data_IF_270764113496
#
_entry.id   IF_270764113496
#
_cell.length_a   1.000
_cell.length_b   1.000
_cell.length_c   1.000
_cell.angle_alpha   90.00
_cell.angle_beta   90.00
_cell.angle_gamma   90.00
#
_symmetry.space_group_name_H-M   'P 1'
#
loop_
_entity.id
_entity.type
_entity.pdbx_description
1 polymer ?
#
# COMPACT_ATOMS: atom_id res chain seq x y z
N UNK A 1 -20.08 21.83 3.47
CA UNK A 1 -19.11 20.92 3.16
C UNK A 1 -18.61 19.83 4.60
N UNK A 2 -19.44 19.35 5.22
CA UNK A 2 -19.32 18.83 6.23
C UNK A 2 -19.32 17.57 6.43
N UNK A 3 -20.62 16.66 5.77
CA UNK A 3 -20.78 16.09 5.88
C UNK A 3 -20.77 14.24 5.79
N UNK A 4 -19.56 13.96 5.02
CA UNK A 4 -18.97 12.86 4.72
C UNK A 4 -17.24 13.01 5.68
N UNK A 5 -17.18 13.70 5.78
CA UNK A 5 -15.12 13.96 6.56
C UNK A 5 -15.12 12.91 7.96
N UNK A 6 -16.23 13.01 8.55
CA UNK A 6 -15.94 12.16 9.89
C UNK A 6 -15.96 10.68 9.59
N UNK A 7 -16.58 10.26 8.24
CA UNK A 7 -16.61 9.10 7.80
C UNK A 7 -15.26 8.72 7.15
N UNK A 8 -14.91 9.72 6.04
CA UNK A 8 -13.48 9.62 5.62
C UNK A 8 -12.66 9.28 6.77
N UNK A 9 -12.18 9.94 7.50
CA UNK A 9 -11.58 10.32 8.84
C UNK A 9 -11.14 8.88 9.16
N UNK A 10 -12.57 8.16 9.54
CA UNK A 10 -12.71 6.88 10.07
C UNK A 10 -12.40 5.81 9.23
N UNK A 11 -12.84 6.11 7.87
CA UNK A 11 -12.18 4.96 7.12
C UNK A 11 -10.77 4.74 6.89
N UNK A 12 -10.16 5.98 7.02
CA UNK A 12 -8.62 6.19 6.81
C UNK A 12 -8.26 5.49 8.09
N UNK A 13 -8.56 6.10 9.08
CA UNK A 13 -7.81 5.80 10.36
C UNK A 13 -7.91 4.27 10.92
N UNK A 14 -9.04 3.76 10.45
CA UNK A 14 -9.20 1.93 10.40
C UNK A 14 -8.62 1.17 9.37
N UNK A 15 -8.01 1.98 8.56
CA UNK A 15 -7.35 1.51 7.06
C UNK A 15 -5.82 1.36 7.85
N UNK A 16 -5.39 2.44 8.60
CA UNK A 16 -3.82 2.60 9.08
C UNK A 16 -3.73 1.82 10.11
N UNK A 17 -4.67 1.39 10.97
CA UNK A 17 -4.59 -0.06 11.95
C UNK A 17 -4.67 -0.92 11.76
N UNK A 18 -5.49 -1.63 10.77
CA UNK A 18 -4.88 -2.88 10.14
C UNK A 18 -3.97 -2.91 9.09
N UNK A 19 -3.40 -1.80 8.93
CA UNK A 19 -2.07 -2.08 7.90
C UNK A 19 -0.82 -1.98 9.15
N UNK A 20 -1.12 -1.31 10.00
CA UNK A 20 0.04 -1.52 11.02
C UNK A 20 -0.48 -3.03 11.80
N UNK A 21 -1.33 -3.73 11.79
CA UNK A 21 -1.90 -4.65 12.60
C UNK A 21 -1.16 -5.89 11.70
N UNK A 22 -1.15 -5.97 10.46
CA UNK A 22 -0.73 -6.85 9.18
C UNK A 22 0.61 -6.50 9.71
N UNK A 23 1.37 -5.18 9.11
CA UNK A 23 3.05 -4.74 9.82
C UNK A 23 3.34 -5.95 11.06
N UNK A 24 1.96 -5.64 11.79
CA UNK A 24 3.16 -6.51 13.02
C UNK A 24 3.54 -8.35 12.77
N UNK A 25 2.58 -8.79 11.97
CA UNK A 25 2.21 -10.40 11.90
C UNK A 25 3.41 -10.33 10.64
N UNK A 26 3.96 -9.43 9.39
CA UNK A 26 4.15 -9.71 8.80
C UNK A 26 5.89 -9.34 8.89
N UNK A 27 5.87 -8.70 10.16
CA UNK A 27 7.54 -8.18 11.25
C UNK A 27 7.35 -9.80 11.35
N UNK A 28 6.99 -10.46 12.60
CA UNK A 28 7.22 -11.59 12.91
C UNK A 28 8.04 -12.34 12.41
N UNK A 29 6.91 -12.71 11.26
CA UNK A 29 6.91 -13.86 10.28
C UNK A 29 8.39 -13.37 9.76
N UNK A 30 9.20 -12.44 8.90
CA UNK A 30 10.03 -12.15 8.59
C UNK A 30 10.98 -12.50 9.75
N UNK A 31 11.47 -12.17 11.09
CA UNK A 31 12.12 -12.85 12.44
C UNK A 31 12.28 -13.94 12.20
N UNK A 32 11.12 -14.69 12.10
CA UNK A 32 11.26 -16.26 12.15
C UNK A 32 11.70 -16.84 10.82
N UNK A 33 11.66 -16.74 9.71
CA UNK A 33 12.35 -16.76 8.35
C UNK A 33 13.92 -16.25 7.93
N UNK A 34 14.24 -14.94 9.12
CA UNK A 34 15.76 -14.07 8.62
C UNK A 34 15.56 -13.94 7.00
N UNK A 35 15.07 -14.34 5.91
CA UNK A 35 15.20 -14.12 4.43
C UNK A 35 14.72 -12.60 4.27
N UNK A 36 15.37 -11.79 4.10
CA UNK A 36 15.93 -10.10 3.07
C UNK A 36 15.15 -10.08 2.78
N UNK A 37 14.66 -11.34 1.54
CA UNK A 37 13.35 -11.20 0.33
C UNK A 37 11.80 -10.67 1.05
N UNK A 38 11.49 -11.13 2.35
CA UNK A 38 10.22 -10.87 2.98
C UNK A 38 10.21 -9.45 3.52
N UNK A 39 11.44 -8.98 3.17
CA UNK A 39 11.24 -7.48 4.15
C UNK A 39 10.12 -6.07 2.80
N UNK A 40 10.31 -6.22 1.96
CA UNK A 40 9.24 -5.81 1.17
C UNK A 40 7.82 -5.62 1.11
N UNK A 41 7.07 -6.91 2.22
CA UNK A 41 5.94 -6.63 2.14
C UNK A 41 5.25 -5.66 3.21
N UNK A 42 6.17 -6.17 4.92
CA UNK A 42 5.85 -5.07 5.81
C UNK A 42 6.64 -4.08 5.29
N UNK A 43 6.80 -3.37 4.59
CA UNK A 43 8.08 -2.32 4.06
C UNK A 43 6.51 -1.86 3.39
N UNK A 44 6.13 -2.51 2.19
CA UNK A 44 4.65 -1.83 1.64
C UNK A 44 3.53 -1.49 2.37
N UNK A 45 3.01 -2.62 3.25
CA UNK A 45 2.11 -2.40 4.24
C UNK A 45 2.41 -1.40 5.41
N UNK A 46 3.68 -1.04 5.55
CA UNK A 46 4.04 -0.37 6.89
C UNK A 46 3.69 0.98 6.13
N UNK A 47 4.03 1.54 4.51
CA UNK A 47 3.85 2.59 3.92
C UNK A 47 2.65 2.90 3.41
N UNK A 48 2.03 1.86 3.42
CA UNK A 48 0.40 1.80 3.47
C UNK A 48 -0.38 2.36 4.33
N UNK A 49 0.35 1.70 5.61
CA UNK A 49 -0.43 2.24 6.72
C UNK A 49 -0.17 3.50 7.77
N UNK A 50 1.07 3.93 7.15
CA UNK A 50 1.71 5.42 7.06
C UNK A 50 0.99 6.46 6.46
N UNK A 51 1.04 5.71 4.65
CA UNK A 51 -0.11 6.87 4.34
C UNK A 51 -1.53 7.11 4.41
N UNK A 52 -2.62 5.96 5.16
CA UNK A 52 -3.59 6.14 5.88
C UNK A 52 -3.73 7.07 6.75
N UNK A 53 -2.77 7.20 7.94
CA UNK A 53 -2.47 7.66 8.83
C UNK A 53 -2.46 9.37 8.47
N UNK A 54 -1.50 9.40 8.04
CA UNK A 54 -1.18 11.21 7.02
C UNK A 54 -2.82 11.72 6.48
N UNK A 55 -3.15 10.74 5.66
CA UNK A 55 -4.37 11.04 4.94
C UNK A 55 -5.74 11.35 5.92
N UNK A 56 -5.27 10.49 7.48
CA UNK A 56 -6.61 11.11 8.47
C UNK A 56 -6.50 12.08 8.80
N UNK A 57 -4.90 12.45 9.38
CA UNK A 57 -4.34 13.85 9.80
C UNK A 57 -4.93 15.11 9.44
N UNK A 58 -4.52 14.77 7.62
CA UNK A 58 -4.68 15.84 6.53
C UNK A 58 -6.30 16.57 6.41
N UNK A 59 -7.15 15.32 6.88
CA UNK A 59 -8.67 15.89 7.14
C UNK A 59 -9.35 15.97 7.82
N UNK A 60 -8.82 16.14 8.66
CA UNK A 60 -8.89 16.01 10.83
C UNK A 60 -8.69 17.94 10.72
N UNK A 61 -8.12 18.54 10.24
CA UNK A 61 -8.35 19.94 10.31
C UNK A 61 -7.24 20.52 11.48
N UNK A 62 -7.17 19.65 12.27
CA UNK A 62 -6.22 19.87 13.38
C UNK A 62 -4.85 20.15 13.42
N UNK A 63 -4.08 19.77 12.18
CA UNK A 63 -2.73 20.12 11.26
C UNK A 63 -2.86 20.94 10.52
N UNK A 64 -2.94 22.54 10.35
CA UNK A 64 -2.96 23.32 9.02
C UNK A 64 -1.90 23.27 8.27
N UNK A 65 -1.04 22.21 7.86
CA UNK A 65 0.08 21.73 7.42
C UNK A 65 -0.82 21.52 5.59
N UNK A 66 -0.55 22.69 4.94
CA UNK A 66 -0.66 22.54 3.52
C UNK A 66 -0.14 21.08 3.10
N UNK A 67 1.04 20.87 3.59
CA UNK A 67 1.70 20.06 2.63
C UNK A 67 1.37 18.08 3.29
N UNK A 68 0.47 18.15 3.98
CA UNK A 68 0.30 16.49 4.37
C UNK A 68 0.06 15.88 3.49
N UNK A 69 -0.76 16.84 2.01
CA UNK A 69 -1.33 15.93 0.93
C UNK A 69 -0.09 15.39 0.31
N UNK A 70 0.64 15.72 -0.06
CA UNK A 70 2.25 15.42 -0.88
C UNK A 70 2.62 14.28 0.14
N UNK A 71 3.15 14.90 1.43
CA UNK A 71 3.55 13.22 1.85
C UNK A 71 2.65 12.16 1.94
N UNK A 72 1.72 12.32 2.06
CA UNK A 72 0.37 11.43 2.38
C UNK A 72 0.24 10.23 0.73
N UNK A 73 0.84 10.95 -0.45
CA UNK A 73 0.83 10.62 -2.21
C UNK A 73 1.77 9.95 -2.12
N UNK A 74 3.12 10.40 -1.76
CA UNK A 74 4.63 9.68 -1.85
C UNK A 74 4.19 8.56 -0.72
N UNK A 75 4.49 8.56 0.04
CA UNK A 75 3.90 7.17 0.38
C UNK A 75 3.79 6.35 0.40
N UNK A 76 2.01 6.34 0.11
CA UNK A 76 1.25 5.23 -0.99
C UNK A 76 1.84 5.01 -2.12
N UNK A 77 2.31 5.62 -2.85
CA UNK A 77 2.87 5.56 -4.52
C UNK A 77 4.43 4.64 -4.20
N UNK A 78 5.28 4.93 -3.28
CA UNK A 78 6.29 4.01 -3.15
C UNK A 78 5.62 2.49 -2.13
N UNK A 79 4.90 2.82 -1.45
CA UNK A 79 4.19 1.30 -0.50
C UNK A 79 3.71 0.25 -1.64
N UNK A 80 3.28 0.60 -3.07
CA UNK A 80 2.87 0.01 -3.98
C UNK A 80 4.05 -0.83 -5.07
N UNK A 81 4.99 0.41 -4.95
CA UNK A 81 6.03 0.12 -5.68
C UNK A 81 7.38 -1.00 -4.54
N UNK A 82 7.59 -0.79 -3.44
CA UNK A 82 8.13 -1.43 -2.46
C UNK A 82 7.20 -3.41 -2.75
N UNK A 83 5.96 -3.18 -2.61
CA UNK A 83 5.50 -4.60 -3.37
C UNK A 83 5.28 -4.68 -4.15
N UNK A 84 5.19 -4.38 -5.53
CA UNK A 84 5.59 -5.06 -6.92
C UNK A 84 6.62 -5.47 -6.86
N UNK A 85 8.10 -4.54 -6.62
CA UNK A 85 9.10 -5.30 -6.25
C UNK A 85 9.51 -6.53 -5.78
N UNK A 86 8.91 -6.44 -4.59
CA UNK A 86 8.86 -7.75 -3.70
C UNK A 86 8.11 -8.92 -4.66
N UNK A 87 7.57 -8.61 -5.15
CA UNK A 87 6.71 -9.83 -6.51
C UNK A 87 7.67 -10.54 -7.44
N UNK A 88 8.54 -9.00 -8.16
CA UNK A 88 9.32 -9.21 -9.05
C UNK A 88 10.82 -9.91 -8.44
N UNK A 89 10.71 -9.47 -7.69
CA UNK A 89 11.86 -10.85 -7.27
C UNK A 89 12.27 -11.92 -5.97
N UNK A 90 10.42 -12.35 -5.98
CA UNK A 90 9.98 -13.16 -5.32
C UNK A 90 10.57 -14.78 -6.47
N UNK A 91 11.16 -14.80 -6.94
CA UNK A 91 11.19 -15.62 -8.00
C UNK A 91 12.76 -16.20 -7.89
N UNK A 92 13.93 -14.97 -7.87
CA UNK A 92 14.97 -14.56 -8.16
C UNK A 92 15.51 -15.70 -7.71
N UNK A 93 17.06 -16.13 -7.64
CA UNK A 93 17.95 -17.00 -6.90
C UNK A 93 18.72 -16.20 -5.95
N UNK A 94 19.77 -17.02 -5.11
CA UNK A 94 20.75 -16.26 -4.30
C UNK A 94 21.59 -14.93 -5.08
N UNK A 95 22.15 -15.10 -6.02
CA UNK A 95 23.08 -14.07 -7.16
C UNK A 95 22.05 -12.79 -7.25
N UNK A 96 20.73 -12.23 -6.91
CA UNK A 96 20.28 -11.40 -7.29
C UNK A 96 20.10 -10.90 -5.82
N UNK A 97 20.65 -10.93 -4.76
CA UNK A 97 20.74 -10.15 -3.56
C UNK A 97 21.05 -8.78 -3.67
N UNK A 98 22.22 -8.72 -4.67
CA UNK A 98 22.78 -7.15 -4.86
C UNK A 98 21.57 -6.14 -5.62
N UNK A 99 21.24 -6.80 -6.55
CA UNK A 99 20.35 -6.41 -7.57
C UNK A 99 19.09 -5.85 -6.62
N UNK A 100 18.55 -6.53 -5.14
CA UNK A 100 17.55 -6.60 -4.28
C UNK A 100 18.15 -5.35 -3.57
N UNK A 101 19.65 -5.29 -3.00
CA UNK A 101 19.65 -4.29 -2.14
C UNK A 101 19.79 -3.08 -2.85
N UNK A 102 20.41 -2.90 -3.92
CA UNK A 102 20.64 -1.33 -4.56
C UNK A 102 19.17 -0.92 -5.22
N UNK A 103 18.46 -1.93 -5.59
CA UNK A 103 16.86 -1.14 -5.81
C UNK A 103 16.41 -1.12 -4.70
N UNK A 104 16.28 -1.22 -3.54
CA UNK A 104 15.86 -1.09 -1.76
C UNK A 104 16.30 0.34 -2.00
N UNK A 105 17.83 0.47 -2.12
CA UNK A 105 18.55 1.68 -1.78
C UNK A 105 18.28 2.98 -2.59
N UNK A 106 18.31 2.29 -3.92
CA UNK A 106 18.01 3.85 -4.96
C UNK A 106 16.13 4.46 -4.54
N UNK A 107 15.62 3.10 -3.88
CA UNK A 107 13.89 3.67 -3.61
C UNK A 107 14.16 4.58 -2.41
N UNK A 108 15.17 4.41 -1.37
CA UNK A 108 14.76 4.83 -0.13
C UNK A 108 15.40 6.02 -0.39
N UNK A 109 16.48 6.32 -1.28
CA UNK A 109 17.27 7.64 -1.25
C UNK A 109 16.40 8.43 -2.68
N UNK A 110 15.08 7.58 -3.48
CA UNK A 110 14.22 8.63 -4.01
C UNK A 110 12.99 9.25 -2.87
N UNK A 111 12.76 8.03 -2.24
CA UNK A 111 11.67 8.30 -1.16
C UNK A 111 11.75 9.42 -0.29
N UNK A 112 12.84 9.23 0.14
CA UNK A 112 13.83 10.67 1.12
C UNK A 112 13.71 11.75 0.52
N UNK A 113 14.40 12.50 -0.98
CA UNK A 113 14.26 13.16 -1.89
C UNK A 113 13.44 13.19 -1.77
N UNK A 114 12.17 12.73 -2.04
CA UNK A 114 10.89 13.42 -2.59
C UNK A 114 10.38 14.28 -1.54
N UNK A 115 10.37 13.27 -0.09
CA UNK A 115 9.77 13.67 1.15
C UNK A 115 10.35 15.33 1.56
N UNK A 116 11.75 15.46 1.82
CA UNK A 116 12.36 16.44 1.72
C UNK A 116 12.10 17.40 0.35
N UNK A 117 12.00 17.42 -0.51
CA UNK A 117 11.36 18.14 -1.22
C UNK A 117 9.53 19.04 -1.33
N UNK A 118 8.57 17.89 -0.88
CA UNK A 118 7.47 18.04 -0.37
C UNK A 118 7.26 18.83 1.28
N UNK A 119 8.43 19.05 1.85
CA UNK A 119 8.60 20.01 3.00
C UNK A 119 9.29 20.72 2.81
N UNK A 120 10.25 21.10 1.84
CA UNK A 120 11.20 22.36 2.03
C UNK A 120 10.50 23.27 0.15
N UNK A 121 9.38 22.45 -0.39
CA UNK A 121 9.23 23.13 -1.88
C UNK A 121 8.13 24.38 -1.48
N UNK A 122 8.02 25.40 -1.67
CA UNK A 122 7.26 27.00 -1.37
C UNK A 122 5.98 26.53 -2.16
N UNK A 123 5.01 26.72 -1.74
CA UNK A 123 3.38 26.12 -2.26
C UNK A 123 3.10 26.03 -3.46
N UNK A 124 3.05 24.40 -3.58
CA UNK A 124 3.13 23.91 -4.92
C UNK A 124 1.73 24.06 -5.18
N UNK A 125 1.59 24.54 -6.39
CA UNK A 125 -0.27 24.91 -7.16
C UNK A 125 -0.59 23.71 -6.98
N UNK A 126 -1.91 24.54 -7.08
CA UNK A 126 -3.50 23.05 -6.58
C UNK A 126 -3.46 22.27 -8.28
N UNK A 127 -2.87 22.78 -8.99
CA UNK A 127 -2.93 22.23 -10.74
C UNK A 127 -1.51 20.82 -10.25
N UNK A 128 -0.62 21.29 -10.36
CA UNK A 128 0.79 20.43 -9.75
C UNK A 128 0.02 19.27 -9.00
N UNK A 129 -0.49 19.21 -7.76
CA UNK A 129 -0.97 18.26 -7.03
C UNK A 129 -1.84 17.17 -8.11
N UNK A 130 -2.99 18.00 -8.41
CA UNK A 130 -3.88 17.18 -9.19
C UNK A 130 -3.29 15.96 -10.21
N UNK A 131 -2.13 17.06 -10.95
CA UNK A 131 -0.98 15.89 -11.90
C UNK A 131 -0.81 14.64 -11.36
N UNK A 132 0.32 15.30 -10.26
CA UNK A 132 0.94 14.47 -9.32
C UNK A 132 0.13 12.93 -8.97
N UNK A 133 -0.77 13.80 -8.02
CA UNK A 133 -2.19 12.66 -7.95
C UNK A 133 -3.02 11.75 -8.89
N UNK A 134 -2.73 12.30 -9.94
CA UNK A 134 -3.12 10.91 -11.10
C UNK A 134 -2.19 10.25 -11.92
N UNK A 135 -0.76 10.62 -12.00
CA UNK A 135 0.64 9.80 -12.32
C UNK A 135 1.04 8.51 -11.19
N UNK A 136 0.83 9.42 -9.76
CA UNK A 136 0.88 7.99 -8.68
C UNK A 136 -0.01 7.03 -8.57
N UNK A 137 -1.55 7.53 -8.84
CA UNK A 137 -2.32 6.64 -8.70
C UNK A 137 -2.14 5.91 -9.67
N UNK A 138 -1.91 6.16 -11.13
CA UNK A 138 -1.50 5.27 -12.62
C UNK A 138 -0.56 4.63 -12.12
N UNK A 139 0.41 4.79 -11.87
CA UNK A 139 1.67 3.81 -11.28
C UNK A 139 1.32 2.65 -10.41
N UNK A 140 0.67 3.45 -9.14
CA UNK A 140 -0.01 2.46 -8.08
C UNK A 140 -0.56 1.08 -9.39
N UNK A 141 -1.51 1.85 -10.06
CA UNK A 141 -2.95 0.47 -10.65
C UNK A 141 -1.71 0.17 -11.51
N UNK A 142 -0.22 0.43 -12.07
CA UNK A 142 -0.15 -0.81 -12.65
C UNK A 142 0.67 -1.84 -11.86
N UNK A 143 1.35 -1.44 -10.71
CA UNK A 143 2.09 -1.86 -9.90
C UNK A 143 1.29 -3.20 -9.23
N UNK A 144 0.15 -2.47 -8.57
CA UNK A 144 -1.10 -3.49 -8.56
C UNK A 144 -1.23 -4.43 -9.77
N UNK A 145 -1.62 -4.17 -10.58
CA UNK A 145 -1.69 -5.03 -11.86
C UNK A 145 -0.61 -5.93 -12.02
N UNK A 146 0.30 -5.48 -12.43
CA UNK A 146 0.98 -6.81 -12.04
C UNK A 146 1.52 -7.78 -10.86
N UNK A 147 1.12 -7.31 -9.87
CA UNK A 147 0.85 -8.01 -8.75
C UNK A 147 0.21 -8.99 -9.07
N UNK A 148 -0.96 -8.45 -9.53
CA UNK A 148 -1.73 -9.67 -9.42
C UNK A 148 -1.74 -10.29 -10.76
N UNK A 149 -1.20 -10.19 -11.83
CA UNK A 149 -0.99 -11.37 -12.98
C UNK A 149 0.00 -12.05 -12.39
N UNK A 150 1.51 -11.64 -11.63
CA UNK A 150 2.28 -12.43 -11.04
C UNK A 150 1.79 -13.28 -10.05
N UNK A 151 0.47 -13.50 -9.00
CA UNK A 151 -0.04 -13.70 -8.02
C UNK A 151 -1.18 -15.00 -8.92
N UNK A 152 -1.53 -14.29 -9.57
CA UNK A 152 -2.47 -15.86 -10.26
C UNK A 152 -1.60 -16.34 -11.21
N UNK A 153 -0.94 -15.75 -12.28
CA UNK A 153 -0.16 -16.65 -13.00
C UNK A 153 1.24 -17.88 -12.01
N UNK A 154 1.29 -17.42 -11.15
CA UNK A 154 1.59 -18.76 -9.87
C UNK A 154 0.79 -19.57 -9.31
N UNK A 155 -0.68 -19.03 -9.41
CA UNK A 155 -1.56 -19.93 -8.81
C UNK A 155 -2.08 -20.93 -9.42
N UNK A 156 -2.14 -20.53 -11.23
CA UNK A 156 -2.30 -21.55 -12.16
C UNK A 156 -1.19 -22.96 -12.58
N UNK A 157 0.57 -22.33 -12.30
CA UNK A 157 1.37 -23.36 -12.06
C UNK A 157 1.59 -24.44 -11.11
N UNK A 158 1.12 -22.99 -9.41
CA UNK A 158 1.03 -24.42 -8.67
C UNK A 158 -0.16 -24.07 -7.50
N UNK A 159 -1.22 -24.89 -8.12
CA UNK A 159 -2.60 -24.62 -7.18
C UNK A 159 -2.40 -24.61 -6.16
N UNK A 160 -1.92 -23.80 -5.16
CA UNK A 160 -2.12 -23.57 -3.57
C UNK A 160 -2.99 -22.87 -3.69
N UNK A 161 -4.19 -23.42 -1.96
CA UNK A 161 -5.23 -23.14 -1.11
C UNK A 161 -5.35 -21.24 -1.04
N UNK A 162 -4.78 -20.63 -1.83
CA UNK A 162 -4.47 -19.16 -1.37
C UNK A 162 -5.02 -18.17 -2.53
N UNK A 163 -5.87 -17.98 -2.91
CA UNK A 163 -6.69 -17.46 -4.27
C UNK A 163 -7.05 -15.69 -3.33
N UNK A 164 -7.17 -16.28 -2.18
CA UNK A 164 -7.32 -15.09 -1.45
C UNK A 164 -6.52 -14.05 -1.66
N UNK A 165 -5.09 -14.28 -1.70
CA UNK A 165 -4.17 -13.03 -1.66
C UNK A 165 -4.46 -11.98 -2.68
N UNK A 166 -4.85 -12.93 -4.15
CA UNK A 166 -5.04 -12.34 -5.35
C UNK A 166 -6.22 -11.42 -5.51
N UNK A 167 -6.91 -11.74 -4.58
CA UNK A 167 -8.34 -10.86 -4.71
C UNK A 167 -8.27 -10.37 -3.38
N UNK A 168 -7.32 -10.07 -2.99
CA UNK A 168 -6.93 -9.07 -1.78
C UNK A 168 -6.09 -7.96 -2.75
N UNK A 169 -5.50 -7.82 -3.69
CA UNK A 169 -4.72 -7.10 -4.26
C UNK A 169 -6.26 -6.38 -5.55
N UNK A 170 -6.99 -7.23 -6.33
CA UNK A 170 -7.96 -6.91 -6.69
C UNK A 170 -8.72 -5.55 -6.10
N UNK A 171 -9.27 -5.95 -5.00
CA UNK A 171 -10.10 -4.73 -4.15
C UNK A 171 -9.39 -3.41 -4.06
N UNK A 172 -7.43 -3.46 -3.73
CA UNK A 172 -7.02 -2.12 -3.57
C UNK A 172 -6.84 -1.58 -4.99
N UNK A 173 -7.15 -2.58 -6.31
CA UNK A 173 -6.76 -1.86 -7.54
C UNK A 173 -8.02 -1.28 -7.40
N UNK A 174 -9.38 -1.73 -7.27
CA UNK A 174 -10.38 -1.15 -7.30
C UNK A 174 -10.35 0.23 -6.49
N UNK A 175 -9.97 0.66 -5.26
CA UNK A 175 -9.50 2.09 -4.49
C UNK A 175 -8.90 2.81 -5.34
N UNK A 176 -7.56 2.28 -5.91
CA UNK A 176 -6.67 3.14 -6.68
C UNK A 176 -7.56 3.62 -8.05
N UNK A 177 -8.59 2.78 -8.94
CA UNK A 177 -9.39 3.47 -9.54
C UNK A 177 -10.49 3.97 -9.53
N UNK A 178 -10.88 4.08 -8.18
CA UNK A 178 -12.07 5.01 -7.69
C UNK A 178 -11.94 6.01 -7.55
N UNK A 179 -10.31 6.23 -7.07
CA UNK A 179 -9.91 7.15 -6.22
C UNK A 179 -9.43 8.05 -7.33
N UNK A 180 -9.13 7.79 -8.82
CA UNK A 180 -8.99 8.44 -9.75
C UNK A 180 -10.22 8.80 -10.85
N UNK A 181 -11.54 8.20 -10.02
CA UNK A 181 -12.86 8.81 -10.83
C UNK A 181 -13.22 9.60 -9.94
N UNK A 182 -13.01 9.39 -8.40
CA UNK A 182 -13.58 10.83 -7.73
C UNK A 182 -12.63 12.18 -8.18
N UNK A 183 -11.39 12.00 -8.52
CA UNK A 183 -10.69 13.37 -8.95
C UNK A 183 -11.07 13.70 -10.16
N UNK A 184 -11.72 13.25 -11.02
CA UNK A 184 -12.39 13.59 -12.38
C UNK A 184 -13.84 14.19 -12.47
N UNK A 185 -14.21 13.23 -11.54
CA UNK A 185 -15.81 13.47 -11.63
C UNK A 185 -16.45 14.18 -9.74
N UNK A 186 -15.62 13.91 -9.27
CA UNK A 186 -16.50 14.80 -7.66
C UNK A 186 -17.32 13.50 -7.61
N UNK A 187 -17.06 12.37 -8.01
CA UNK A 187 -18.35 11.21 -7.63
C UNK A 187 -18.53 10.88 -6.44
N UNK A 188 -19.20 10.84 -5.14
CA UNK A 188 -18.87 10.39 -3.68
C UNK A 188 -19.26 8.81 -3.75
N UNK A 189 -20.09 8.70 -4.60
CA UNK A 189 -19.91 6.98 -5.08
C UNK A 189 -18.73 6.45 -5.20
N UNK A 190 -18.18 7.03 -6.23
CA UNK A 190 -16.53 6.26 -6.68
C UNK A 190 -15.91 6.62 -4.97
N UNK A 191 -15.71 7.49 -4.30
CA UNK A 191 -14.86 7.24 -3.24
C UNK A 191 -14.90 6.55 -1.95
N UNK A 192 -16.37 5.98 -2.03
CA UNK A 192 -16.95 5.46 -0.70
C UNK A 192 -16.65 4.18 -1.24
N UNK A 193 -16.95 3.66 -2.50
CA UNK A 193 -16.92 2.04 -3.07
C UNK A 193 -15.49 2.23 -2.97
N UNK A 194 -14.40 2.71 -3.50
CA UNK A 194 -12.98 3.01 -3.30
C UNK A 194 -12.68 2.55 -1.41
N UNK A 195 -13.33 3.29 -1.05
CA UNK A 195 -12.67 3.02 0.67
C UNK A 195 -12.61 1.74 0.73
N UNK A 196 -14.19 1.41 0.78
CA UNK A 196 -15.31 -0.30 1.44
C UNK A 196 -14.07 -1.05 0.84
N UNK A 197 -13.71 -1.19 -0.50
CA UNK A 197 -13.16 -2.16 -0.99
C UNK A 197 -11.57 -2.24 -0.63
N UNK A 198 -11.22 -1.60 -0.38
CA UNK A 198 -9.87 -1.34 0.03
C UNK A 198 -9.87 -1.70 1.82
N UNK A 199 -10.54 -1.43 2.51
CA UNK A 199 -11.08 -2.07 3.64
C UNK A 199 -11.26 -3.68 3.50
N UNK A 200 -12.36 -4.13 2.52
CA UNK A 200 -12.40 -5.23 2.35
C UNK A 200 -11.14 -5.58 1.81
N UNK A 201 -9.99 -5.32 1.13
CA UNK A 201 -8.70 -6.04 0.60
C UNK A 201 -8.01 -5.84 1.80
N UNK A 202 -7.94 -5.05 3.23
CA UNK A 202 -7.14 -5.19 4.08
C UNK A 202 -7.49 -6.34 5.32
N UNK A 203 -8.69 -6.44 5.09
CA UNK A 203 -9.60 -7.40 5.88
C UNK A 203 -8.99 -8.69 5.88
N UNK A 204 -8.87 -9.33 4.25
CA UNK A 204 -8.56 -9.80 3.28
C UNK A 204 -7.27 -10.80 3.86
N UNK A 205 -6.27 -9.40 3.41
CA UNK A 205 -4.90 -10.08 3.87
C UNK A 205 -5.10 -10.45 5.41
N UNK A 206 -5.62 -9.65 5.92
CA UNK A 206 -5.68 -10.15 7.64
C UNK A 206 -5.75 -11.32 8.19
N UNK A 207 -7.05 -11.96 7.45
CA UNK A 207 -7.57 -13.02 7.53
C UNK A 207 -6.26 -14.78 7.15
N UNK A 208 -5.97 -13.64 5.57
CA UNK A 208 -4.62 -14.78 5.27
C UNK A 208 -3.50 -14.67 5.90
N UNK A 209 -2.97 -13.73 6.92
CA UNK A 209 -2.01 -13.35 7.84
C UNK A 209 -2.29 -13.97 8.75
N UNK A 210 -3.68 -14.13 9.52
CA UNK A 210 -4.09 -14.90 10.49
C UNK A 210 -3.76 -16.53 10.72
N UNK A 211 -4.38 -17.20 9.21
CA UNK A 211 -4.57 -18.20 9.08
C UNK A 211 -3.39 -18.88 9.39
N UNK A 212 -2.35 -18.23 8.06
CA UNK A 212 -0.84 -18.57 8.08
C UNK A 212 -0.22 -18.85 9.76
N UNK A 213 0.01 -17.67 10.60
CA UNK A 213 0.62 -17.76 11.59
C UNK A 213 0.01 -18.92 12.82
N UNK A 214 -1.62 -18.74 12.85
CA UNK A 214 -2.19 -19.86 13.59
C UNK A 214 -2.08 -21.59 13.59
N UNK A 215 -1.82 -21.42 11.55
CA UNK A 215 -1.30 -23.19 11.10
C UNK A 215 0.36 -23.25 11.57
N UNK A 216 0.75 -22.41 11.92
CA UNK A 216 2.47 -22.60 12.34
C UNK A 216 2.55 -23.00 12.90
N UNK A 217 1.75 -22.74 14.43
CA UNK A 217 1.73 -23.14 15.75
C UNK A 217 1.07 -24.47 15.46
N UNK A 218 0.11 -24.53 15.52
CA UNK A 218 -0.31 -26.22 15.27
C UNK A 218 0.44 -27.13 14.70
N UNK A 219 1.59 -26.50 13.75
CA UNK A 219 2.44 -27.92 13.48
C UNK A 219 4.08 -28.25 13.77
N UNK A 220 4.08 -27.30 15.00
CA UNK A 220 5.26 -27.58 15.84
C UNK A 220 5.46 -27.50 17.38
N UNK A 221 3.79 -28.23 18.03
CA UNK A 221 3.67 -29.08 18.53
C UNK A 221 3.23 -30.22 18.45
#
# INVERSE_FOLDING_TARGET
MPLYEVERISLEAISAIVCFILLKFMIRSYQATGENRYLGLPLGFGFLGASYAFSALSYSQIFSFSNWGWIQLFIRGFAFLFLAITYYFSKSEKNVKLLWNTSFGVLIIMFTSLILFAIFSPEISRSDYVLYYILIRVVSLLCVFYIIVHSLARHVKKPESTLLAPLGYVLLAIDQYSSLIWVVDASYFALFVGLLTRLGGLVLFLLIAQRTFFRSKRKGE
#
